data_IF_177105224790
#
_entry.id   IF_177105224790
#
_cell.length_a   1.000
_cell.length_b   1.000
_cell.length_c   1.000
_cell.angle_alpha   90.00
_cell.angle_beta   90.00
_cell.angle_gamma   90.00
#
_symmetry.space_group_name_H-M   'P 1'
#
loop_
_entity.id
_entity.type
_entity.pdbx_description
1 polymer ?
#
# COMPACT_ATOMS: atom_id res chain seq x y z
N UNK A 1 -14.76 -2.49 -10.19
CA UNK A 1 -14.59 -2.80 -12.09
C UNK A 1 -15.57 -3.71 -12.59
N UNK A 2 -16.56 -3.29 -13.57
CA UNK A 2 -17.74 -4.39 -13.87
C UNK A 2 -18.54 -3.74 -14.53
N UNK A 3 -19.09 -2.58 -14.12
CA UNK A 3 -20.43 -1.49 -14.55
C UNK A 3 -19.34 -1.08 -15.92
N UNK A 4 -18.11 -1.40 -16.84
CA UNK A 4 -18.05 -1.02 -18.16
C UNK A 4 -18.19 -2.10 -18.80
N UNK A 5 -18.78 -2.45 -19.72
CA UNK A 5 -18.30 -3.74 -21.03
C UNK A 5 -17.05 -3.83 -21.76
N UNK A 6 -16.39 -2.64 -21.44
CA UNK A 6 -15.14 -2.65 -22.34
C UNK A 6 -14.41 -2.06 -21.15
N UNK A 7 -12.97 -2.81 -20.61
CA UNK A 7 -11.85 -1.72 -20.08
C UNK A 7 -10.93 -1.64 -21.07
N UNK A 8 -10.25 -0.68 -21.27
CA UNK A 8 -8.64 -0.64 -21.76
C UNK A 8 -7.95 -0.69 -20.31
N UNK A 9 -7.56 -1.48 -20.65
CA UNK A 9 -6.45 -2.04 -19.43
C UNK A 9 -4.52 -1.37 -19.76
N UNK A 10 -4.09 -0.71 -19.54
CA UNK A 10 -2.51 -0.37 -19.63
C UNK A 10 -2.06 -1.40 -18.59
N UNK A 11 -1.10 -2.23 -19.03
CA UNK A 11 -0.28 -3.13 -17.94
C UNK A 11 1.11 -2.66 -17.83
N UNK A 12 1.79 -2.23 -17.22
CA UNK A 12 3.20 -1.74 -16.42
C UNK A 12 3.69 -2.84 -16.20
N UNK A 13 5.23 -2.95 -16.38
CA UNK A 13 6.12 -3.56 -15.99
C UNK A 13 7.46 -2.96 -15.13
N UNK A 14 7.26 -3.56 -13.64
CA UNK A 14 8.83 -3.23 -12.96
C UNK A 14 9.18 -4.46 -13.04
N UNK A 15 10.54 -4.01 -12.81
CA UNK A 15 11.59 -5.16 -12.65
C UNK A 15 12.38 -4.99 -11.66
N UNK A 16 11.97 -5.96 -10.77
CA UNK A 16 12.74 -5.99 -9.65
C UNK A 16 13.81 -6.26 -9.84
N UNK A 17 15.35 -5.61 -9.62
CA UNK A 17 16.74 -6.24 -9.48
C UNK A 17 17.31 -6.09 -8.17
N UNK A 18 16.71 -5.76 -7.10
CA UNK A 18 17.06 -5.85 -5.63
C UNK A 18 15.96 -6.21 -4.50
N UNK A 19 16.30 -6.08 -3.51
CA UNK A 19 15.28 -6.44 -2.29
C UNK A 19 14.00 -5.43 -2.87
N UNK A 20 12.81 -5.38 -2.80
CA UNK A 20 11.88 -4.51 -3.71
C UNK A 20 10.38 -4.84 -2.54
N UNK A 21 9.78 -3.76 -2.05
CA UNK A 21 9.03 -3.69 -1.22
C UNK A 21 7.74 -3.11 -1.82
N UNK A 22 6.88 -3.77 -1.96
CA UNK A 22 5.34 -3.24 -2.95
C UNK A 22 4.50 -3.21 -2.03
N UNK A 23 3.53 -1.92 -1.76
CA UNK A 23 2.44 -1.88 -1.04
C UNK A 23 1.02 -1.43 -1.96
N UNK A 24 0.11 -2.45 -2.13
CA UNK A 24 -0.98 -1.83 -2.47
C UNK A 24 -2.46 -1.38 -1.39
N UNK A 25 -2.82 -1.07 -2.06
CA UNK A 25 -4.06 -0.14 -0.74
C UNK A 25 -4.96 0.27 -1.33
N UNK A 26 -6.02 0.01 -0.79
CA UNK A 26 -7.30 0.70 -0.98
C UNK A 26 -7.29 2.08 -0.85
N UNK A 27 -8.11 2.92 -0.98
CA UNK A 27 -8.74 4.79 -0.50
C UNK A 27 -8.90 4.85 0.76
N UNK A 28 -9.51 3.65 1.56
CA UNK A 28 -10.31 3.86 2.71
C UNK A 28 -8.62 3.66 3.65
N UNK A 29 -7.47 2.92 3.33
CA UNK A 29 -6.62 3.65 3.74
C UNK A 29 -5.38 4.91 3.76
N UNK A 30 -5.57 5.27 2.75
CA UNK A 30 -5.61 6.35 2.21
C UNK A 30 -6.11 7.91 3.04
N UNK A 31 -7.69 7.78 3.23
CA UNK A 31 -8.42 8.69 4.08
C UNK A 31 -8.31 8.31 5.74
N UNK A 32 -7.38 7.08 5.77
CA UNK A 32 -7.18 6.85 7.72
C UNK A 32 -6.11 7.41 7.80
N UNK A 33 -5.19 7.42 6.74
CA UNK A 33 -3.39 8.07 6.64
C UNK A 33 -3.39 9.57 7.15
N UNK A 34 -3.82 10.41 6.87
CA UNK A 34 -4.03 11.50 7.03
C UNK A 34 -5.52 12.54 6.16
N UNK A 35 -5.50 13.81 7.04
CA UNK A 35 -6.82 14.66 6.31
C UNK A 35 -6.36 14.94 4.72
N UNK A 36 -5.52 15.21 3.67
CA UNK A 36 -4.92 15.74 2.86
C UNK A 36 -4.66 14.26 2.15
N UNK A 37 -4.50 14.27 0.67
CA UNK A 37 -4.38 13.02 0.12
C UNK A 37 -2.60 13.26 -0.33
N UNK A 38 -2.05 14.39 -0.59
CA UNK A 38 -0.68 14.29 -0.89
C UNK A 38 0.26 13.76 0.46
N UNK A 39 -0.58 14.69 1.97
CA UNK A 39 0.18 13.91 3.09
C UNK A 39 -0.16 12.58 3.19
N UNK A 40 -1.15 11.80 2.86
CA UNK A 40 -1.34 10.52 3.15
C UNK A 40 -0.05 9.87 2.37
N UNK A 41 -0.41 10.27 0.95
CA UNK A 41 0.40 8.99 -0.06
C UNK A 41 1.80 9.36 0.54
N UNK A 42 2.44 10.50 1.16
CA UNK A 42 4.03 10.48 1.48
C UNK A 42 3.63 10.09 2.81
N UNK A 43 3.15 10.20 3.47
CA UNK A 43 3.27 9.17 5.03
C UNK A 43 3.02 7.42 3.97
N UNK A 44 2.53 7.09 3.98
CA UNK A 44 2.60 5.60 3.62
C UNK A 44 3.73 5.63 3.04
N UNK A 45 3.98 6.34 1.68
CA UNK A 45 5.66 5.93 0.87
C UNK A 45 6.49 6.02 2.10
N UNK A 46 6.50 6.60 2.97
CA UNK A 46 7.33 6.68 3.89
C UNK A 46 7.38 5.34 5.18
N UNK A 47 6.11 4.84 5.03
CA UNK A 47 6.17 3.66 5.97
C UNK A 47 6.43 1.93 5.14
N UNK A 48 6.11 2.80 3.95
CA UNK A 48 6.81 1.37 2.87
C UNK A 48 8.38 1.58 2.90
N UNK A 49 8.94 2.72 3.12
CA UNK A 49 10.39 2.25 3.13
C UNK A 49 10.95 2.20 4.22
N UNK A 50 10.70 2.38 5.24
CA UNK A 50 11.23 2.60 6.77
C UNK A 50 10.70 1.42 7.17
N UNK A 51 9.52 0.84 7.13
CA UNK A 51 8.54 -0.62 7.80
C UNK A 51 9.66 -1.85 7.09
N UNK A 52 9.82 -2.66 8.34
CA UNK A 52 10.44 -4.26 7.76
C UNK A 52 8.99 -5.21 7.45
N UNK A 53 8.29 -4.94 8.26
CA UNK A 53 6.70 -5.95 8.45
C UNK A 53 5.62 -5.08 8.29
N UNK A 54 4.48 -5.61 7.80
CA UNK A 54 3.27 -4.63 7.88
C UNK A 54 2.68 -4.88 9.46
N UNK A 55 3.34 -6.01 9.99
CA UNK A 55 3.03 -5.73 11.48
C UNK A 55 3.41 -4.85 12.73
N UNK A 56 3.70 -4.18 12.17
CA UNK A 56 4.97 -2.63 12.88
C UNK A 56 3.85 -1.86 13.56
N UNK A 57 4.33 -1.26 14.39
CA UNK A 57 3.59 -0.48 14.81
C UNK A 57 2.70 0.66 14.01
N UNK A 58 3.42 1.39 13.52
CA UNK A 58 3.36 2.31 12.85
C UNK A 58 1.78 1.73 11.39
N UNK A 59 1.95 0.60 10.81
CA UNK A 59 0.41 0.10 10.51
C UNK A 59 -0.63 -0.38 11.26
N UNK A 60 -0.42 -0.91 12.50
CA UNK A 60 -1.07 -0.85 13.43
C UNK A 60 -1.67 0.09 14.21
N UNK A 61 -1.51 0.99 14.28
CA UNK A 61 -1.98 2.03 14.63
C UNK A 61 -2.17 3.16 13.52
N UNK A 62 -1.95 3.07 12.08
CA UNK A 62 -2.95 3.47 11.19
C UNK A 62 -4.34 2.53 11.20
N UNK A 63 -4.52 1.20 10.93
CA UNK A 63 -5.21 0.14 10.62
C UNK A 63 -6.72 0.50 11.72
N UNK A 64 -5.93 1.04 13.37
CA UNK A 64 -6.96 1.84 13.91
C UNK A 64 -7.13 3.28 14.03
N UNK A 65 -6.81 3.97 13.41
CA UNK A 65 -7.53 5.27 13.50
C UNK A 65 -8.83 5.27 12.89
N UNK A 66 -9.71 5.71 13.54
CA UNK A 66 -11.10 6.29 13.32
C UNK A 66 -11.04 6.81 11.99
N UNK A 67 -11.56 6.61 10.77
CA UNK A 67 -11.46 6.92 9.53
C UNK A 67 -13.06 7.63 9.42
N UNK A 68 -13.36 8.71 8.81
CA UNK A 68 -14.11 9.96 9.11
C UNK A 68 -15.24 9.36 7.82
N UNK A 69 -14.74 8.00 7.46
CA UNK A 69 -15.95 7.15 6.66
C UNK A 69 -15.56 5.71 6.78
N UNK A 70 -16.63 5.15 7.06
CA UNK A 70 -17.15 3.75 7.18
C UNK A 70 -16.52 2.64 6.20
N UNK A 71 -15.38 3.14 5.54
CA UNK A 71 -14.12 2.28 4.39
C UNK A 71 -13.70 1.31 5.00
N UNK A 72 -13.71 0.00 4.01
CA UNK A 72 -12.79 -0.80 3.76
C UNK A 72 -10.97 -0.38 3.91
N UNK A 73 -10.59 -0.59 4.90
CA UNK A 73 -9.48 -0.75 4.85
C UNK A 73 -8.64 -2.12 4.48
N UNK A 74 -7.86 -1.70 3.43
CA UNK A 74 -6.94 -3.11 3.18
C UNK A 74 -5.33 -2.49 2.57
N UNK A 75 -4.42 -3.14 3.45
CA UNK A 75 -3.28 -3.05 2.94
C UNK A 75 -2.64 -4.79 1.93
N UNK A 76 -2.12 -4.83 0.95
CA UNK A 76 -1.47 -6.31 0.44
C UNK A 76 0.01 -5.63 0.57
N UNK A 77 0.98 -6.47 1.61
CA UNK A 77 2.54 -6.14 1.67
C UNK A 77 3.09 -7.28 1.24
N UNK A 78 3.96 -6.84 -0.20
CA UNK A 78 4.75 -7.87 -0.97
C UNK A 78 5.97 -7.55 -1.04
N UNK A 79 7.13 -8.47 -0.33
CA UNK A 79 8.25 -7.93 -0.14
C UNK A 79 9.18 -9.13 -1.01
N UNK A 80 9.77 -8.40 -2.35
CA UNK A 80 10.60 -9.66 -3.00
C UNK A 80 11.90 -9.19 -2.77
N UNK A 81 12.43 -10.53 -2.42
CA UNK A 81 13.99 -10.54 -1.61
C UNK A 81 15.02 -11.57 -2.76
N UNK A 82 16.21 -11.20 -2.89
CA UNK A 82 16.82 -11.95 -3.70
C UNK A 82 17.02 -13.58 -2.87
N UNK A 83 16.74 -14.43 -4.06
CA UNK A 83 16.76 -15.95 -3.38
C UNK A 83 18.73 -16.03 -3.48
N UNK A 84 19.32 -15.84 -2.58
CA UNK A 84 21.03 -16.58 -2.85
C UNK A 84 20.68 -17.84 -2.87
N UNK A 85 20.95 -18.92 -3.90
CA UNK A 85 21.28 -20.44 -4.07
C UNK A 85 22.34 -20.25 -3.69
N UNK A 86 22.94 -21.23 -1.83
CA UNK A 86 24.23 -21.05 -1.20
C UNK A 86 24.81 -22.52 -2.05
#
# INVERSE_FOLDING_TARGET
VGMFSQLVIEARTITCSTNYRLGLYTDGLIEAAAGELEQAVALLSEYIKQETSVDSQAWQELFRRPSAREDDICLVWAQVSKCYKY
#
